data_IF_381312822343
#
_entry.id   IF_381312822343
#
_cell.length_a   1.000
_cell.length_b   1.000
_cell.length_c   1.000
_cell.angle_alpha   90.00
_cell.angle_beta   90.00
_cell.angle_gamma   90.00
#
_symmetry.space_group_name_H-M   'P 1'
#
loop_
_entity.id
_entity.type
_entity.pdbx_description
1 polymer ?
#
# COMPACT_ATOMS: atom_id res chain seq x y z
N UNK A 1 -0.86 6.31 8.36
CA UNK A 1 -0.87 5.59 9.74
C UNK A 1 0.16 4.40 9.22
N UNK A 2 0.72 3.80 10.07
CA UNK A 2 1.71 2.95 9.60
C UNK A 2 0.68 1.71 9.97
N UNK A 3 0.79 0.02 9.33
CA UNK A 3 0.25 -0.96 9.66
C UNK A 3 -0.90 -1.05 10.99
N UNK A 4 -0.01 -0.88 11.50
CA UNK A 4 -0.93 -1.07 13.28
C UNK A 4 -1.38 -0.16 13.95
N UNK A 5 -1.63 1.07 12.96
CA UNK A 5 -2.25 2.26 13.78
C UNK A 5 -1.63 3.21 14.48
N UNK A 6 0.00 3.25 14.71
CA UNK A 6 1.02 3.84 15.31
C UNK A 6 0.82 5.79 14.97
N UNK A 7 0.87 6.97 15.32
CA UNK A 7 1.14 7.96 14.62
C UNK A 7 2.56 7.98 14.72
N UNK A 8 3.19 8.84 13.91
CA UNK A 8 4.31 9.60 13.42
C UNK A 8 4.81 9.91 14.89
N UNK A 9 4.27 10.55 15.59
CA UNK A 9 5.06 11.25 16.73
C UNK A 9 5.25 9.97 17.95
N UNK A 10 4.37 9.04 18.04
CA UNK A 10 4.72 7.98 18.69
C UNK A 10 5.70 7.37 18.07
N UNK A 11 5.86 7.04 17.34
CA UNK A 11 7.24 6.31 16.49
C UNK A 11 8.15 7.21 17.27
N UNK A 12 8.56 8.60 16.54
CA UNK A 12 9.42 9.38 17.41
C UNK A 12 9.87 9.61 18.79
N UNK A 13 9.25 8.80 19.54
CA UNK A 13 8.96 8.76 20.89
C UNK A 13 9.97 7.61 21.26
N UNK A 14 9.45 6.46 20.77
CA UNK A 14 9.95 5.14 20.73
C UNK A 14 11.04 5.06 20.18
N UNK A 15 11.71 6.01 18.91
CA UNK A 15 12.67 5.06 18.11
C UNK A 15 13.60 6.15 18.69
N UNK A 16 13.45 7.66 19.16
CA UNK A 16 14.31 8.51 19.22
C UNK A 16 14.72 8.98 17.97
N UNK A 17 14.44 9.02 16.76
CA UNK A 17 14.13 9.58 15.53
C UNK A 17 13.55 11.01 15.52
N UNK A 18 13.89 11.98 14.86
CA UNK A 18 13.55 12.81 14.43
C UNK A 18 12.44 12.87 13.27
N UNK A 19 10.79 13.28 13.28
CA UNK A 19 10.23 13.07 12.60
C UNK A 19 10.56 13.06 11.11
N UNK A 20 11.38 13.77 10.95
CA UNK A 20 12.31 13.71 9.26
C UNK A 20 13.16 12.73 9.02
N UNK A 21 13.82 11.91 9.77
CA UNK A 21 14.28 10.74 9.91
C UNK A 21 13.26 9.63 10.29
N UNK A 22 12.34 9.49 10.89
CA UNK A 22 11.45 8.72 10.46
C UNK A 22 10.59 8.38 9.32
N UNK A 23 10.27 9.44 8.50
CA UNK A 23 10.12 9.67 7.02
C UNK A 23 11.01 9.16 6.04
N UNK A 24 11.75 9.38 6.57
CA UNK A 24 12.93 9.02 5.29
C UNK A 24 13.54 7.58 5.47
N UNK A 25 13.37 7.16 6.85
CA UNK A 25 12.94 5.70 6.81
C UNK A 25 11.75 4.98 5.86
N UNK A 26 11.03 5.44 6.28
CA UNK A 26 9.81 5.01 5.42
C UNK A 26 9.65 5.10 3.66
N UNK A 27 10.52 5.66 3.60
CA UNK A 27 10.94 6.32 1.66
C UNK A 27 11.97 5.18 1.68
N UNK A 28 13.15 5.32 2.34
CA UNK A 28 13.76 3.42 2.45
C UNK A 28 13.26 2.49 2.19
N UNK A 29 12.48 1.98 3.35
CA UNK A 29 11.28 0.82 3.28
C UNK A 29 10.92 0.62 1.65
N UNK A 30 9.71 1.63 1.63
CA UNK A 30 9.52 1.50 0.54
C UNK A 30 10.22 1.32 -0.75
N UNK A 31 11.64 1.83 -1.15
CA UNK A 31 12.26 1.33 -2.43
C UNK A 31 12.75 0.05 -1.67
N UNK A 32 12.99 -0.18 -0.61
CA UNK A 32 13.24 -1.91 -0.80
C UNK A 32 12.25 -2.91 -1.10
N UNK A 33 11.09 -2.48 -0.73
CA UNK A 33 9.81 -3.56 -1.05
C UNK A 33 9.43 -3.56 -2.04
N UNK A 34 9.79 -2.00 -3.20
CA UNK A 34 9.81 -2.69 -4.36
C UNK A 34 10.71 -3.41 -4.82
N UNK A 35 11.81 -3.20 -4.72
CA UNK A 35 12.66 -3.57 -5.38
C UNK A 35 13.30 -5.24 -5.05
N UNK A 36 12.62 -5.87 -3.68
CA UNK A 36 12.43 -6.95 -3.09
C UNK A 36 11.24 -7.63 -4.14
N UNK A 37 9.99 -6.88 -4.40
CA UNK A 37 8.92 -7.46 -5.00
C UNK A 37 8.98 -7.77 -6.47
N UNK A 38 10.23 -6.79 -7.05
CA UNK A 38 10.02 -6.77 -8.76
C UNK A 38 11.23 -7.86 -8.57
N UNK A 39 12.01 -8.40 -7.23
CA UNK A 39 13.04 -9.39 -7.80
C UNK A 39 12.06 -10.96 -7.85
N UNK A 40 11.66 -10.71 -7.12
CA UNK A 40 10.40 -12.02 -6.84
C UNK A 40 9.52 -12.08 -8.02
N UNK A 41 8.94 -11.04 -8.70
CA UNK A 41 7.88 -11.00 -9.42
C UNK A 41 8.67 -11.43 -10.66
N UNK A 42 10.28 -11.50 -11.13
CA UNK A 42 10.78 -11.67 -12.22
C UNK A 42 11.07 -13.44 -11.77
N UNK A 43 10.45 -14.36 -11.48
CA UNK A 43 10.70 -15.24 -11.08
C UNK A 43 9.48 -16.14 -11.43
N UNK A 44 8.31 -15.75 -11.46
CA UNK A 44 7.19 -15.86 -12.04
C UNK A 44 7.28 -16.35 -13.50
N UNK A 45 8.32 -15.75 -14.71
CA UNK A 45 8.33 -16.48 -15.64
C UNK A 45 8.80 -17.89 -15.66
N UNK A 46 9.18 -18.51 -14.44
CA UNK A 46 9.60 -19.83 -14.18
C UNK A 46 8.55 -20.76 -13.46
N UNK A 47 7.11 -20.18 -13.16
CA UNK A 47 5.75 -20.58 -12.76
C UNK A 47 5.48 -22.02 -13.76
N UNK A 48 5.14 -22.89 -13.71
CA UNK A 48 4.20 -23.44 -14.43
C UNK A 48 2.75 -23.85 -13.67
N UNK A 49 2.20 -22.56 -14.11
CA UNK A 49 0.42 -21.79 -14.13
C UNK A 49 -0.36 -23.94 -14.40
N UNK A 50 0.57 -24.42 -15.14
CA UNK A 50 -0.53 -25.73 -15.26
C UNK A 50 -0.39 -26.44 -14.09
N UNK A 51 0.39 -26.80 -13.47
CA UNK A 51 0.90 -27.32 -11.80
C UNK A 51 -0.08 -26.53 -11.40
N UNK A 52 0.41 -25.53 -11.04
CA UNK A 52 0.48 -24.38 -9.58
C UNK A 52 -1.07 -24.05 -9.96
N UNK A 53 -1.96 -23.89 -10.57
CA UNK A 53 -3.35 -23.68 -10.89
C UNK A 53 -3.36 -21.99 -11.24
N UNK A 54 -4.58 -21.22 -12.54
CA UNK A 54 -4.58 -20.47 -12.76
C UNK A 54 -5.22 -19.82 -12.07
N UNK A 55 -6.09 -19.92 -11.02
CA UNK A 55 -7.30 -19.41 -10.42
C UNK A 55 -6.53 -17.91 -9.68
N UNK A 56 -7.65 -17.22 -9.95
CA UNK A 56 -7.18 -15.40 -9.36
C UNK A 56 -8.66 -15.36 -8.74
N UNK A 57 -8.28 -15.01 -7.42
CA UNK A 57 -9.44 -13.52 -6.84
C UNK A 57 -9.56 -12.43 -6.50
N UNK A 58 -10.59 -11.84 -7.18
CA UNK A 58 -10.14 -9.97 -7.08
C UNK A 58 -10.91 -10.00 -5.84
N UNK A 59 -11.06 -9.40 -4.84
CA UNK A 59 -11.93 -8.25 -3.78
C UNK A 59 -11.36 -6.74 -4.21
N UNK A 60 -12.59 -6.54 -3.95
CA UNK A 60 -12.83 -5.07 -3.57
C UNK A 60 -13.27 -4.54 -1.98
N UNK A 61 -12.47 -3.41 -1.52
CA UNK A 61 -12.82 -3.02 -0.03
C UNK A 61 -13.12 -1.23 -0.23
N UNK A 62 -13.83 -0.63 0.21
CA UNK A 62 -13.33 0.29 0.42
C UNK A 62 -13.69 1.02 2.02
N UNK A 63 -12.34 1.68 2.26
CA UNK A 63 -11.73 1.81 3.39
C UNK A 63 -12.22 3.09 3.79
N UNK A 64 -12.66 3.11 4.85
CA UNK A 64 -13.13 4.77 5.37
C UNK A 64 -12.05 5.36 6.05
N UNK A 65 -11.05 6.11 5.56
CA UNK A 65 -9.73 7.02 6.24
C UNK A 65 -10.10 8.72 6.60
N UNK A 66 -9.98 8.59 7.66
CA UNK A 66 -9.72 10.03 8.17
C UNK A 66 -8.74 10.81 7.44
N UNK A 67 -9.04 11.45 6.81
CA UNK A 67 -7.65 12.14 6.21
C UNK A 67 -7.51 13.85 6.60
N UNK A 68 -6.65 14.02 7.57
CA UNK A 68 -6.34 15.35 7.98
C UNK A 68 -5.96 15.74 6.73
N UNK A 69 -6.20 16.91 6.30
CA UNK A 69 -5.70 18.55 6.22
C UNK A 69 -5.72 19.15 7.42
N UNK A 70 -4.53 20.44 7.35
CA UNK A 70 -4.05 21.55 8.31
C UNK A 70 -5.74 22.35 8.84
N UNK A 71 -6.71 21.90 8.19
CA UNK A 71 -7.92 23.48 8.51
C UNK A 71 -9.15 22.07 8.19
N UNK A 72 -9.25 20.66 7.83
CA UNK A 72 -10.35 20.34 7.85
C UNK A 72 -10.14 18.59 8.06
N UNK A 73 -11.14 17.91 8.66
CA UNK A 73 -11.06 16.36 9.24
C UNK A 73 -12.42 16.06 7.99
N UNK A 74 -11.69 15.48 6.72
CA UNK A 74 -12.77 14.65 6.61
C UNK A 74 -12.73 13.08 6.03
N UNK A 75 -13.52 12.43 6.42
CA UNK A 75 -13.86 11.05 6.22
C UNK A 75 -13.98 11.09 4.56
N UNK A 76 -13.02 10.10 3.93
CA UNK A 76 -12.55 9.66 2.22
C UNK A 76 -12.82 8.36 2.77
N UNK A 77 -13.56 7.80 1.49
CA UNK A 77 -13.80 6.59 0.47
C UNK A 77 -13.14 6.38 -0.22
N UNK A 78 -11.68 5.31 0.39
CA UNK A 78 -10.78 4.48 -0.28
C UNK A 78 -10.92 3.38 -0.78
N UNK A 79 -10.98 3.33 -1.86
CA UNK A 79 -11.18 2.01 -2.82
C UNK A 79 -10.00 1.19 -3.34
N UNK A 80 -10.02 0.23 -2.33
CA UNK A 80 -8.77 -1.21 -2.87
C UNK A 80 -9.13 -2.11 -3.17
N UNK A 81 -8.84 -2.80 -4.53
CA UNK A 81 -8.74 -3.66 -5.36
C UNK A 81 -7.67 -4.59 -4.98
N UNK A 82 -7.89 -5.68 -4.76
CA UNK A 82 -6.72 -6.89 -5.03
C UNK A 82 -7.22 -7.85 -5.11
N UNK A 83 -6.02 -8.49 -6.36
CA UNK A 83 -5.51 -9.41 -6.85
C UNK A 83 -5.24 -10.70 -6.13
N UNK A 84 -5.29 -11.99 -5.50
CA UNK A 84 -4.59 -12.95 -5.20
C UNK A 84 -4.93 -14.58 -5.92
N UNK A 85 -3.50 -15.12 -6.11
CA UNK A 85 -3.41 -16.34 -6.26
C UNK A 85 -3.98 -17.41 -5.64
N UNK A 86 -5.52 -18.08 -5.89
CA UNK A 86 -6.33 -18.92 -5.01
C UNK A 86 -5.53 -20.02 -4.39
N UNK A 87 -4.92 -21.01 -4.86
CA UNK A 87 -4.33 -22.14 -4.33
C UNK A 87 -3.12 -21.75 -3.18
N UNK A 88 -2.20 -20.41 -3.79
CA UNK A 88 -0.95 -20.00 -2.85
C UNK A 88 -1.24 -18.73 -1.61
N UNK A 89 -2.60 -18.25 -1.74
CA UNK A 89 -2.83 -16.91 -1.22
C UNK A 89 -1.80 -15.90 -1.59
N UNK A 90 -0.84 -16.11 -2.53
CA UNK A 90 -0.20 -14.92 -2.88
C UNK A 90 -0.09 -13.44 -4.06
N UNK A 91 -0.03 -12.43 -2.83
CA UNK A 91 -1.21 -11.48 -3.65
C UNK A 91 -0.17 -10.90 -5.03
N UNK A 92 -1.04 -10.96 -5.89
CA UNK A 92 -0.61 -10.67 -7.75
C UNK A 92 -0.60 -9.14 -7.84
N UNK A 93 -1.74 -8.60 -7.58
CA UNK A 93 -1.91 -7.09 -7.15
C UNK A 93 -2.43 -6.41 -6.25
N UNK A 94 -2.36 -5.47 -6.06
CA UNK A 94 -3.42 -4.39 -4.45
C UNK A 94 -3.19 -2.34 -5.02
N UNK A 95 -4.06 -2.23 -5.79
CA UNK A 95 -3.93 -0.99 -6.26
C UNK A 95 -5.02 -0.29 -5.25
N UNK A 96 -5.21 0.86 -4.81
CA UNK A 96 -5.57 1.50 -4.10
C UNK A 96 -6.41 2.37 -5.10
N UNK A 97 -6.62 2.65 -6.42
CA UNK A 97 -8.20 3.32 -7.24
C UNK A 97 -7.30 4.50 -7.10
N UNK A 98 -6.05 4.97 -6.88
CA UNK A 98 -5.60 6.88 -6.86
C UNK A 98 -4.68 6.48 -8.17
N UNK A 99 -4.29 8.20 -8.55
CA UNK A 99 -3.83 8.07 -9.38
C UNK A 99 -2.60 9.13 -8.36
N UNK A 100 -1.47 8.60 -8.44
CA UNK A 100 -0.12 9.50 -7.30
C UNK A 100 0.31 10.86 -8.47
N UNK A 101 -0.39 11.39 -9.70
CA UNK A 101 -0.17 12.13 -10.24
C UNK A 101 -1.56 13.68 -10.06
N UNK A 102 -2.11 13.07 -9.21
CA UNK A 102 -3.59 13.88 -8.83
C UNK A 102 -3.74 14.50 -8.05
N UNK A 103 -4.15 15.57 -8.24
CA UNK A 103 -3.85 16.06 -6.60
C UNK A 103 -5.17 17.01 -6.11
N UNK A 104 -5.62 16.57 -4.74
CA UNK A 104 -6.83 17.16 -4.25
C UNK A 104 -8.05 18.24 -4.99
N UNK A 105 -7.45 19.53 -5.12
CA UNK A 105 -7.92 20.19 -5.70
C UNK A 105 -8.46 20.06 -7.49
N UNK A 106 -8.18 19.04 -7.95
CA UNK A 106 -8.44 19.04 -9.17
C UNK A 106 -9.48 17.84 -9.12
N UNK A 107 -9.83 16.85 -7.74
CA UNK A 107 -10.94 16.11 -7.62
C UNK A 107 -12.05 16.72 -6.87
N UNK A 108 -11.96 17.91 -6.49
CA UNK A 108 -13.06 18.31 -5.51
C UNK A 108 -13.42 19.60 -6.57
N UNK A 109 -13.43 20.19 -7.55
CA UNK A 109 -14.03 21.00 -8.36
C UNK A 109 -15.17 20.43 -9.62
#
# INVERSE_FOLDING_TARGET
MIINGTPISKICDFTGLSARDVYTKIDFIHDRVIDITARRERLFEQVDWITVGRRFATGSQTLQLNWPNKKTRAQIAFHHLCTAHANTGYIMAAHVGQDPVMELPDIEA
#
